data_IF_430342020790
#
_entry.id   IF_430342020790
#
_cell.length_a   1.000
_cell.length_b   1.000
_cell.length_c   1.000
_cell.angle_alpha   90.00
_cell.angle_beta   90.00
_cell.angle_gamma   90.00
#
_symmetry.space_group_name_H-M   'P 1'
#
loop_
_entity.id
_entity.type
_entity.pdbx_description
1 polymer ?
#
# COMPACT_ATOMS: atom_id res chain seq x y z
N UNK A 1 5.48 29.61 6.21
CA UNK A 1 7.29 29.33 4.50
C UNK A 1 7.58 27.47 5.04
N UNK A 2 7.77 26.87 6.15
CA UNK A 2 7.80 25.66 6.54
C UNK A 2 7.01 24.49 5.57
N UNK A 3 6.04 25.04 5.98
CA UNK A 3 5.24 23.65 4.93
C UNK A 3 5.18 24.07 3.56
N UNK A 4 5.61 24.94 2.69
CA UNK A 4 5.99 25.63 1.38
C UNK A 4 6.99 24.83 1.33
N UNK A 5 8.27 25.22 2.03
CA UNK A 5 9.51 24.58 1.59
C UNK A 5 9.35 22.95 1.70
N UNK A 6 9.11 22.40 2.37
CA UNK A 6 8.78 21.11 2.22
C UNK A 6 7.65 20.42 1.43
N UNK A 7 6.66 20.71 1.03
CA UNK A 7 5.81 20.59 -0.07
C UNK A 7 6.50 20.38 -1.82
N UNK A 8 7.12 21.95 -1.96
CA UNK A 8 7.85 22.11 -2.94
C UNK A 8 9.50 20.69 -3.34
N UNK A 9 10.05 21.02 -1.98
CA UNK A 9 11.27 19.61 -1.63
C UNK A 9 10.49 18.28 -2.06
N UNK A 10 9.40 18.14 -1.90
CA UNK A 10 9.20 16.86 -2.14
C UNK A 10 8.69 16.51 -3.61
N UNK A 11 7.68 17.90 -4.18
CA UNK A 11 7.82 18.18 -5.73
C UNK A 11 8.98 17.21 -6.46
N UNK A 12 9.98 18.30 -5.83
CA UNK A 12 11.05 18.34 -6.77
C UNK A 12 11.88 16.98 -6.91
N UNK A 13 12.03 16.48 -6.01
CA UNK A 13 12.27 14.78 -5.29
C UNK A 13 11.53 14.28 -6.10
N UNK A 14 10.05 14.31 -6.37
CA UNK A 14 8.97 13.35 -7.33
C UNK A 14 9.73 13.39 -8.52
N UNK A 15 9.47 14.33 -8.95
CA UNK A 15 9.73 14.83 -10.52
C UNK A 15 11.19 14.64 -11.05
N UNK A 16 12.09 14.78 -10.05
CA UNK A 16 13.67 14.49 -10.46
C UNK A 16 14.10 12.97 -10.16
N UNK A 17 13.80 12.33 -9.06
CA UNK A 17 14.10 10.94 -9.00
C UNK A 17 12.81 10.34 -9.00
N UNK A 18 11.88 10.17 -8.32
CA UNK A 18 10.73 9.21 -7.67
C UNK A 18 10.09 8.91 -9.36
N UNK A 19 9.62 9.73 -9.77
CA UNK A 19 8.79 9.25 -10.97
C UNK A 19 9.44 8.69 -12.52
N UNK A 20 10.43 9.39 -12.79
CA UNK A 20 11.60 8.39 -13.66
C UNK A 20 12.12 7.17 -13.21
N UNK A 21 12.03 7.19 -11.89
CA UNK A 21 12.38 5.53 -11.75
C UNK A 21 11.34 4.89 -11.88
N UNK A 22 10.12 5.11 -10.93
CA UNK A 22 8.56 4.54 -11.35
C UNK A 22 8.15 4.31 -12.48
N UNK A 23 8.75 4.93 -14.05
CA UNK A 23 8.04 5.19 -15.20
C UNK A 23 8.78 4.14 -15.93
N UNK A 24 10.63 4.10 -15.42
CA UNK A 24 11.84 2.94 -15.87
C UNK A 24 11.44 1.98 -15.58
N UNK A 25 10.29 1.51 -14.12
CA UNK A 25 9.94 0.45 -14.03
C UNK A 25 8.99 -0.02 -14.40
N UNK A 26 7.50 0.82 -14.94
CA UNK A 26 7.04 0.47 -15.59
C UNK A 26 6.83 0.37 -16.99
N UNK A 27 7.53 0.79 -17.70
CA UNK A 27 7.65 0.48 -18.96
C UNK A 27 8.57 -1.07 -19.04
N UNK A 28 9.79 -1.46 -18.08
CA UNK A 28 9.81 -2.57 -17.84
C UNK A 28 8.95 -4.27 -18.01
N UNK A 29 8.24 -3.51 -16.94
CA UNK A 29 6.84 -4.59 -16.59
C UNK A 29 6.21 -4.76 -17.54
N UNK A 30 5.42 -3.35 -18.31
CA UNK A 30 4.95 -3.71 -19.83
C UNK A 30 5.33 -4.73 -20.77
N UNK A 31 6.34 -4.87 -20.67
CA UNK A 31 7.47 -5.77 -22.00
C UNK A 31 7.08 -6.91 -21.40
N UNK A 32 6.83 -7.51 -20.15
CA UNK A 32 7.16 -8.81 -19.66
C UNK A 32 5.39 -9.06 -19.77
N UNK A 33 4.65 -8.60 -19.82
CA UNK A 33 2.93 -8.44 -20.26
C UNK A 33 2.43 -9.15 -21.78
N UNK A 34 3.63 -8.23 -22.81
CA UNK A 34 3.82 -8.72 -23.92
C UNK A 34 3.81 -10.22 -23.95
N UNK A 35 4.62 -11.21 -23.12
CA UNK A 35 5.31 -12.42 -23.70
C UNK A 35 4.18 -13.34 -23.03
N UNK A 36 2.40 -12.66 -22.44
CA UNK A 36 1.71 -13.74 -21.73
C UNK A 36 0.84 -13.66 -23.21
N UNK A 37 0.30 -15.39 -23.31
CA UNK A 37 -0.24 -15.94 -24.74
C UNK A 37 -1.51 -15.32 -24.57
N UNK A 38 -2.18 -15.93 -23.13
CA UNK A 38 -3.61 -15.99 -22.33
C UNK A 38 -3.90 -14.64 -22.44
N UNK A 39 -5.18 -13.87 -23.66
CA UNK A 39 -5.56 -12.76 -23.45
C UNK A 39 -6.27 -12.55 -22.29
N UNK A 40 -6.91 -13.35 -21.46
CA UNK A 40 -7.51 -12.82 -20.16
C UNK A 40 -6.57 -12.45 -19.19
N UNK A 41 -5.38 -13.55 -18.97
CA UNK A 41 -4.10 -13.24 -18.14
C UNK A 41 -3.32 -11.84 -18.91
N UNK A 42 -3.35 -11.47 -19.60
CA UNK A 42 -2.49 -10.22 -20.17
C UNK A 42 -3.02 -9.60 -19.85
N UNK A 43 -4.83 -9.64 -19.91
CA UNK A 43 -5.90 -8.01 -19.65
C UNK A 43 -5.20 -7.97 -17.95
N UNK A 44 -6.20 -9.24 -17.21
CA UNK A 44 -5.51 -8.37 -15.75
C UNK A 44 -4.12 -8.32 -15.07
N UNK A 45 -2.67 -8.61 -15.82
CA UNK A 45 -1.86 -7.91 -15.60
C UNK A 45 -1.42 -6.55 -16.41
N UNK A 46 -2.22 -6.33 -17.17
CA UNK A 46 -2.46 -4.84 -17.86
C UNK A 46 -2.85 -3.92 -16.79
N UNK A 47 -4.22 -3.98 -16.14
CA UNK A 47 -5.01 -3.33 -15.42
C UNK A 47 -4.29 -3.33 -14.22
N UNK A 48 -3.49 -4.40 -13.49
CA UNK A 48 -2.50 -4.74 -12.44
C UNK A 48 -1.41 -3.65 -12.11
N UNK A 49 -0.68 -3.70 -13.31
CA UNK A 49 0.54 -2.98 -13.67
C UNK A 49 0.19 -1.73 -13.76
N UNK A 50 -1.03 -1.04 -14.11
CA UNK A 50 -1.59 0.15 -14.13
C UNK A 50 -2.08 0.92 -12.87
N UNK A 51 -2.55 -0.56 -12.18
CA UNK A 51 -2.77 0.24 -10.37
C UNK A 51 -1.55 0.59 -9.85
N UNK A 52 -0.25 -0.35 -10.12
CA UNK A 52 1.03 -0.11 -9.38
C UNK A 52 1.74 0.98 -9.51
N UNK A 53 0.91 1.95 -10.73
CA UNK A 53 1.71 2.96 -10.39
C UNK A 53 1.28 4.39 -9.90
N UNK A 54 0.14 4.20 -9.67
CA UNK A 54 -0.75 4.96 -8.81
C UNK A 54 -0.29 4.73 -6.87
N UNK A 55 -0.30 3.34 -7.01
CA UNK A 55 0.37 2.85 -5.34
C UNK A 55 1.70 2.88 -5.40
N UNK A 56 2.49 2.92 -6.46
CA UNK A 56 3.91 3.36 -6.35
C UNK A 56 4.16 5.06 -5.85
N UNK A 57 2.97 5.85 -6.46
CA UNK A 57 3.21 7.28 -5.84
C UNK A 57 2.61 7.31 -4.66
N UNK A 58 1.72 6.90 -4.21
CA UNK A 58 1.45 6.60 -2.71
C UNK A 58 2.43 6.46 -1.78
N UNK A 59 3.12 4.91 -2.22
CA UNK A 59 4.25 4.49 -1.37
C UNK A 59 5.58 5.43 -1.50
N UNK A 60 5.57 6.87 -2.41
CA UNK A 60 6.44 7.52 -2.14
C UNK A 60 6.69 8.63 -1.24
N UNK A 61 5.69 8.23 -0.35
CA UNK A 61 5.60 9.25 1.16
C UNK A 61 6.63 8.30 1.91
N UNK A 62 7.19 6.87 1.64
CA UNK A 62 7.89 5.85 2.39
C UNK A 62 9.36 6.68 2.31
N UNK A 63 9.69 7.11 0.88
CA UNK A 63 10.89 7.70 1.10
C UNK A 63 11.37 9.36 1.18
N UNK A 64 10.15 9.61 2.04
CA UNK A 64 10.63 11.01 2.74
C UNK A 64 11.57 10.65 3.91
N UNK A 65 12.09 9.26 4.51
CA UNK A 65 13.25 9.03 5.45
C UNK A 65 14.41 10.24 4.52
N UNK A 66 14.97 10.48 5.26
CA UNK A 66 16.18 11.38 4.91
C UNK A 66 17.06 10.43 4.34
N UNK A 67 17.44 9.32 4.76
CA UNK A 67 19.10 8.33 4.17
C UNK A 67 18.21 7.65 3.11
N UNK A 68 17.39 7.41 2.87
CA UNK A 68 16.54 6.38 1.69
C UNK A 68 17.57 6.92 0.51
N UNK A 69 18.19 5.89 -0.29
CA UNK A 69 18.39 5.60 -1.41
C UNK A 69 17.20 5.86 -2.50
N UNK A 70 16.83 7.43 -2.92
CA UNK A 70 15.21 7.17 -3.64
C UNK A 70 15.17 6.31 -4.56
N UNK A 71 16.26 6.05 -5.51
CA UNK A 71 16.37 5.48 -7.02
C UNK A 71 16.11 3.60 -6.37
N UNK A 72 17.23 3.13 -5.64
CA UNK A 72 16.60 1.71 -5.21
C UNK A 72 15.45 1.47 -4.45
N UNK A 73 15.12 2.78 -4.00
CA UNK A 73 13.75 2.70 -2.91
C UNK A 73 12.57 2.34 -3.92
N UNK A 74 12.48 3.50 -4.87
CA UNK A 74 11.38 3.62 -6.09
C UNK A 74 11.18 1.99 -6.80
N UNK A 75 12.55 1.78 -7.04
CA UNK A 75 12.45 0.41 -7.84
C UNK A 75 12.01 -0.62 -7.05
N UNK A 76 12.37 -1.07 -5.73
CA UNK A 76 11.65 -2.01 -4.46
C UNK A 76 10.21 -2.23 -4.34
N UNK A 77 9.76 -0.62 -3.99
CA UNK A 77 8.76 -0.31 -3.87
C UNK A 77 7.64 -1.06 -4.90
N UNK A 78 7.83 -0.09 -6.26
CA UNK A 78 7.15 -0.49 -7.54
C UNK A 78 7.42 -2.32 -7.77
N UNK A 79 8.23 -3.30 -8.06
CA UNK A 79 8.55 -4.61 -7.79
C UNK A 79 7.55 -5.14 -7.08
N UNK A 80 7.32 -4.98 -5.58
CA UNK A 80 6.64 -5.32 -4.78
C UNK A 80 4.82 -4.65 -4.78
N UNK A 81 4.86 -3.79 -5.42
CA UNK A 81 3.46 -3.26 -5.47
C UNK A 81 2.49 -4.10 -6.78
N UNK A 82 3.59 -4.09 -8.14
CA UNK A 82 3.25 -4.81 -8.67
C UNK A 82 2.88 -6.27 -8.51
N UNK A 83 3.35 -7.16 -7.69
CA UNK A 83 2.50 -8.33 -7.29
C UNK A 83 1.79 -8.56 -6.38
N UNK A 84 1.62 -6.93 -5.23
CA UNK A 84 0.57 -7.10 -5.03
C UNK A 84 -1.21 -6.41 -5.41
N UNK A 85 -0.88 -5.84 -6.90
CA UNK A 85 -1.47 -5.17 -7.65
C UNK A 85 -2.39 -6.72 -8.34
N UNK A 86 -0.94 -7.65 -8.95
CA UNK A 86 -1.68 -8.84 -9.49
C UNK A 86 -2.24 -9.46 -9.02
N UNK A 87 -2.00 -10.00 -7.55
CA UNK A 87 -2.65 -10.85 -6.70
C UNK A 87 -4.21 -10.35 -6.98
N UNK A 88 -4.03 -9.33 -6.12
CA UNK A 88 -5.69 -8.11 -5.72
C UNK A 88 -6.42 -8.22 -7.35
N UNK A 89 -5.63 -8.13 -8.19
CA UNK A 89 -6.39 -8.56 -9.64
C UNK A 89 -7.15 -9.45 -10.05
N UNK A 90 -6.52 -10.93 -9.26
CA UNK A 90 -6.81 -12.39 -9.60
C UNK A 90 -7.90 -12.20 -8.80
N UNK A 91 -7.93 -12.68 -7.66
CA UNK A 91 -8.67 -12.60 -6.52
C UNK A 91 -10.02 -11.67 -6.88
N UNK A 92 -9.64 -10.45 -7.81
CA UNK A 92 -11.57 -9.57 -7.83
C UNK A 92 -12.30 -10.34 -9.14
N UNK A 93 -10.94 -10.95 -10.17
CA UNK A 93 -11.73 -11.06 -11.25
C UNK A 93 -11.54 -12.86 -11.69
N UNK A 94 -11.42 -13.55 -11.03
CA UNK A 94 -11.30 -14.89 -11.18
C UNK A 94 -11.70 -16.14 -10.17
N UNK A 95 -11.97 -15.20 -9.27
CA UNK A 95 -12.93 -15.75 -7.93
C UNK A 95 -13.55 -17.30 -8.72
N UNK A 96 -13.03 -18.21 -7.73
CA UNK A 96 -13.26 -19.66 -7.43
C UNK A 96 -12.23 -20.02 -6.16
N UNK A 97 -11.89 -19.03 -5.68
CA UNK A 97 -10.38 -19.45 -4.66
C UNK A 97 -10.65 -20.01 -3.52
N UNK A 98 -10.44 -21.47 -3.05
CA UNK A 98 -10.26 -22.27 -2.28
C UNK A 98 -9.17 -21.50 -1.25
N UNK A 99 -9.53 -21.75 0.06
CA UNK A 99 -8.29 -21.44 0.89
C UNK A 99 -6.99 -21.57 0.36
N UNK A 100 -6.60 -23.23 0.20
CA UNK A 100 -5.57 -23.36 -0.13
C UNK A 100 -4.75 -22.66 -1.41
N UNK A 101 -5.68 -22.33 -2.72
CA UNK A 101 -5.22 -21.78 -3.65
C UNK A 101 -5.16 -20.19 -3.32
N UNK A 102 -5.60 -19.40 -2.62
CA UNK A 102 -5.44 -18.50 -1.71
C UNK A 102 -4.16 -18.73 -0.89
N UNK A 103 -3.79 -19.15 -0.22
CA UNK A 103 -2.95 -19.43 0.85
C UNK A 103 -1.64 -19.43 -0.32
N UNK A 104 -1.62 -20.00 -1.09
CA UNK A 104 -0.62 -20.69 -2.11
C UNK A 104 -0.21 -19.25 -3.25
N UNK A 105 -0.77 -18.55 -3.49
CA UNK A 105 -0.39 -17.68 -4.71
C UNK A 105 0.15 -16.82 -4.06
N UNK A 106 -0.47 -16.08 -2.59
CA UNK A 106 -0.31 -15.27 -1.68
C UNK A 106 1.21 -15.54 -1.22
N UNK A 107 2.00 -16.73 -1.20
CA UNK A 107 2.96 -17.44 -0.46
C UNK A 107 4.03 -16.34 -1.30
N UNK A 108 3.79 -16.11 -2.68
CA UNK A 108 4.80 -15.66 -3.73
C UNK A 108 5.20 -14.22 -3.17
N UNK A 109 4.10 -13.54 -2.16
CA UNK A 109 5.34 -12.31 -1.58
C UNK A 109 5.91 -12.37 -0.31
N UNK A 110 5.87 -13.59 0.36
CA UNK A 110 6.70 -14.13 1.25
C UNK A 110 8.02 -14.11 0.31
N UNK A 111 8.07 -15.24 -0.67
CA UNK A 111 9.11 -15.72 -1.53
C UNK A 111 9.92 -14.33 -2.13
N UNK A 112 9.11 -13.31 -2.48
CA UNK A 112 9.85 -12.21 -2.93
C UNK A 112 10.25 -11.78 -2.12
N UNK A 113 10.35 -11.55 -1.02
CA UNK A 113 11.16 -10.95 0.37
C UNK A 113 11.77 -11.96 0.92
N UNK A 114 11.76 -12.76 1.07
CA UNK A 114 12.37 -13.84 1.81
C UNK A 114 13.67 -14.43 0.91
N UNK A 115 14.79 -13.62 1.21
CA UNK A 115 16.28 -14.36 0.60
C UNK A 115 17.00 -15.66 0.85
N UNK A 116 15.98 -16.27 2.19
CA UNK A 116 16.86 -17.53 2.32
C UNK A 116 16.24 -19.29 1.34
N UNK A 117 15.40 -18.78 0.66
CA UNK A 117 14.79 -19.92 0.11
C UNK A 117 15.24 -19.25 -1.63
N UNK A 118 15.70 -20.73 -2.69
CA UNK A 118 15.95 -20.55 -3.60
C UNK A 118 14.72 -20.75 -4.73
N UNK A 119 13.85 -21.91 -3.98
CA UNK A 119 12.52 -22.58 -5.26
C UNK A 119 11.58 -21.68 -4.89
N UNK A 120 11.22 -21.43 -5.89
CA UNK A 120 9.77 -20.77 -6.13
C UNK A 120 8.69 -21.78 -6.24
N UNK A 121 7.88 -22.16 -5.82
CA UNK A 121 6.27 -23.18 -5.84
C UNK A 121 5.68 -22.51 -7.53
N UNK A 122 5.19 -23.46 -7.82
CA UNK A 122 3.85 -23.24 -8.48
C UNK A 122 2.67 -22.96 -8.12
N UNK A 123 2.54 -21.36 -7.95
CA UNK A 123 1.53 -20.72 -7.85
C UNK A 123 0.20 -21.23 -7.91
N UNK A 124 0.21 -21.44 -8.90
CA UNK A 124 -1.47 -22.08 -9.76
C UNK A 124 -1.45 -23.35 -9.89
N UNK A 125 -0.80 -24.19 -9.06
CA UNK A 125 -1.54 -25.67 -9.25
C UNK A 125 -2.88 -26.09 -8.86
N UNK A 126 -3.74 -24.91 -7.84
CA UNK A 126 -4.74 -24.93 -7.62
C UNK A 126 -5.79 -24.42 -8.33
N UNK A 127 -5.41 -23.83 -9.38
CA UNK A 127 -6.16 -22.57 -10.02
C UNK A 127 -6.68 -23.75 -11.33
N UNK A 128 -8.08 -23.03 -11.82
CA UNK A 128 -8.53 -23.88 -13.10
C UNK A 128 -7.52 -23.88 -14.36
N UNK A 129 -6.92 -22.56 -14.69
CA UNK A 129 -5.62 -22.63 -15.59
C UNK A 129 -4.32 -23.29 -15.45
N UNK A 130 -4.16 -23.65 -14.09
CA UNK A 130 -3.10 -24.53 -13.90
C UNK A 130 -1.51 -23.14 -14.26
N UNK A 131 -1.87 -22.52 -14.59
CA UNK A 131 -0.90 -21.32 -15.03
C UNK A 131 -0.89 -19.95 -15.69
N UNK A 132 -0.51 -18.98 -15.25
CA UNK A 132 -0.13 -17.43 -15.55
C UNK A 132 0.51 -17.43 -16.69
N UNK A 133 1.38 -17.92 -17.57
CA UNK A 133 2.58 -18.09 -18.77
C UNK A 133 3.44 -17.40 -18.16
N UNK A 134 4.30 -17.73 -16.84
CA UNK A 134 4.48 -17.53 -15.88
C UNK A 134 5.11 -15.94 -15.15
N UNK A 135 3.92 -15.34 -15.47
CA UNK A 135 3.77 -13.87 -15.05
C UNK A 135 4.32 -13.76 -13.63
N UNK A 136 3.54 -14.06 -12.32
CA UNK A 136 3.73 -13.65 -11.19
C UNK A 136 5.09 -14.44 -10.64
N UNK A 137 5.80 -15.79 -11.42
CA UNK A 137 7.25 -16.11 -11.43
C UNK A 137 8.27 -15.17 -11.66
N UNK A 138 7.98 -14.42 -12.83
CA UNK A 138 8.74 -13.27 -13.30
C UNK A 138 8.42 -12.10 -12.44
N UNK A 139 7.41 -11.68 -11.76
CA UNK A 139 7.34 -10.49 -10.87
C UNK A 139 7.97 -11.10 -9.55
N UNK A 140 8.32 -12.06 -8.71
CA UNK A 140 8.46 -12.43 -7.59
C UNK A 140 10.22 -12.59 -8.11
N UNK A 141 10.60 -13.12 -9.33
CA UNK A 141 11.78 -12.99 -9.18
C UNK A 141 12.84 -11.39 -9.51
N UNK A 142 11.88 -10.60 -10.16
CA UNK A 142 12.14 -8.75 -10.21
C UNK A 142 12.43 -8.66 -8.94
N UNK A 143 11.51 -9.03 -8.05
CA UNK A 143 11.17 -8.31 -6.46
C UNK A 143 12.57 -8.54 -5.61
N UNK A 144 12.08 -10.17 -5.86
CA UNK A 144 14.34 -10.76 -5.20
C UNK A 144 15.49 -10.19 -5.62
N UNK A 145 15.38 -9.88 -6.90
CA UNK A 145 16.60 -9.48 -7.43
C UNK A 145 16.79 -7.59 -6.97
N UNK A 146 15.69 -7.05 -6.34
CA UNK A 146 15.99 -5.69 -5.87
C UNK A 146 16.22 -5.74 -4.21
N UNK A 147 15.63 -6.47 -3.67
CA UNK A 147 15.84 -6.84 -2.45
C UNK A 147 16.82 -7.73 -2.17
N UNK A 148 17.41 -8.12 -3.22
CA UNK A 148 18.97 -8.46 -2.92
C UNK A 148 19.71 -7.66 -2.74
N UNK A 149 19.77 -6.08 -3.01
CA UNK A 149 20.71 -5.26 -3.05
C UNK A 149 20.63 -3.76 -1.85
N UNK A 150 19.58 -4.45 -0.95
CA UNK A 150 18.93 -3.49 0.40
C UNK A 150 20.24 -4.18 1.43
N UNK A 151 21.35 -2.68 1.54
CA UNK A 151 22.39 -2.89 2.69
C UNK A 151 22.02 -3.53 3.96
N UNK A 152 20.79 -2.69 4.35
CA UNK A 152 19.99 -3.20 5.90
C UNK A 152 19.63 -3.98 5.36
N UNK A 153 18.91 -4.92 4.54
CA UNK A 153 17.92 -6.42 4.63
C UNK A 153 18.07 -6.97 5.84
N UNK A 154 19.23 -7.64 6.37
CA UNK A 154 18.92 -8.14 8.15
C UNK A 154 18.73 -7.55 9.12
N UNK A 155 18.42 -6.45 8.97
CA UNK A 155 17.94 -4.96 10.09
C UNK A 155 16.14 -5.36 10.01
N UNK A 156 16.06 -5.27 8.96
CA UNK A 156 14.26 -5.19 8.83
C UNK A 156 13.62 -6.97 8.57
N UNK A 157 14.41 -7.85 8.30
CA UNK A 157 14.04 -9.07 7.73
C UNK A 157 12.99 -9.57 8.94
N UNK A 158 12.98 -10.00 9.75
CA UNK A 158 11.96 -10.36 11.07
C UNK A 158 10.77 -9.59 10.79
N UNK A 159 10.85 -8.45 11.11
CA UNK A 159 9.71 -7.23 10.88
C UNK A 159 9.07 -7.13 10.14
N UNK A 160 9.94 -7.30 8.73
CA UNK A 160 9.11 -7.72 7.20
C UNK A 160 8.97 -9.01 7.24
N UNK A 161 9.06 -10.23 7.91
CA UNK A 161 8.42 -11.60 7.70
C UNK A 161 6.92 -11.73 8.59
N UNK A 162 6.86 -10.83 10.02
CA UNK A 162 5.81 -10.67 10.55
C UNK A 162 5.04 -10.12 10.23
N UNK A 163 5.10 -8.80 9.25
CA UNK A 163 4.14 -7.93 8.38
C UNK A 163 3.50 -8.46 7.18
N UNK A 164 3.97 -9.46 6.83
CA UNK A 164 4.35 -9.69 5.42
C UNK A 164 2.87 -11.21 6.21
N UNK A 165 3.62 -11.85 6.65
CA UNK A 165 2.60 -12.72 7.46
C UNK A 165 0.82 -12.64 8.05
N UNK A 166 0.87 -11.67 8.57
CA UNK A 166 -0.05 -10.66 9.05
C UNK A 166 -1.07 -10.34 7.60
N UNK A 167 -0.12 -9.95 6.48
CA UNK A 167 -0.65 -9.65 5.67
C UNK A 167 -1.62 -10.42 4.68
N UNK A 168 -0.83 -11.58 4.31
CA UNK A 168 -1.45 -13.12 3.61
C UNK A 168 -2.22 -13.18 4.68
N UNK A 169 -2.21 -13.74 6.07
CA UNK A 169 -3.35 -14.23 6.78
C UNK A 169 -4.50 -13.11 6.41
N UNK A 170 -4.80 -11.80 6.54
CA UNK A 170 -5.74 -11.13 6.17
C UNK A 170 -6.31 -10.99 4.60
N UNK A 171 -5.39 -11.32 3.65
CA UNK A 171 -5.77 -11.44 2.74
C UNK A 171 -6.10 -12.78 1.80
N UNK A 172 -5.86 -13.97 2.84
CA UNK A 172 -6.68 -15.20 2.95
C UNK A 172 -8.09 -15.41 3.27
N UNK A 173 -8.37 -14.51 4.27
CA UNK A 173 -9.60 -14.39 5.17
C UNK A 173 -10.42 -13.40 4.41
N UNK A 174 -10.05 -12.39 3.69
CA UNK A 174 -10.58 -11.64 2.95
C UNK A 174 -11.37 -11.96 1.84
N UNK A 175 -10.76 -12.92 1.10
CA UNK A 175 -10.94 -13.79 0.10
C UNK A 175 -11.27 -15.20 -0.15
N UNK A 176 -11.25 -16.22 1.02
CA UNK A 176 -11.85 -17.66 0.80
C UNK A 176 -13.20 -17.31 1.45
N UNK A 177 -13.71 -16.42 1.90
CA UNK A 177 -14.99 -16.84 2.53
C UNK A 177 -16.36 -16.65 1.36
N UNK A 178 -17.25 -17.61 1.56
CA UNK A 178 -18.97 -17.43 0.89
C UNK A 178 -18.78 -15.74 1.70
N UNK A 179 -19.57 -15.49 1.02
CA UNK A 179 -20.09 -13.59 0.91
C UNK A 179 -20.80 -13.63 2.29
N UNK A 180 -21.62 -14.55 2.93
CA UNK A 180 -22.21 -14.90 4.47
C UNK A 180 -21.39 -14.54 5.36
N UNK A 181 -20.13 -15.18 4.99
CA UNK A 181 -19.04 -15.53 6.32
C UNK A 181 -18.08 -14.64 6.43
N UNK A 182 -17.73 -13.71 5.39
CA UNK A 182 -16.51 -13.10 4.85
C UNK A 182 -16.59 -12.02 6.08
N UNK A 183 -17.79 -11.03 6.50
CA UNK A 183 -17.28 -10.17 7.50
C UNK A 183 -16.85 -11.05 9.35
N UNK A 184 -18.21 -11.78 9.31
CA UNK A 184 -17.55 -12.67 10.65
C UNK A 184 -16.21 -13.60 10.74
N UNK A 185 -15.97 -13.65 9.59
CA UNK A 185 -14.32 -13.92 9.50
C UNK A 185 -12.84 -13.13 9.81
N UNK A 186 -13.30 -11.75 9.07
CA UNK A 186 -12.68 -10.78 9.36
C UNK A 186 -12.89 -10.28 10.55
N UNK A 187 -13.83 -9.82 11.76
CA UNK A 187 -13.79 -9.64 12.94
C UNK A 187 -13.39 -10.88 13.70
N UNK A 188 -13.28 -11.98 13.70
CA UNK A 188 -12.66 -13.04 14.28
C UNK A 188 -11.09 -12.98 14.46
N UNK A 189 -10.75 -12.65 13.13
CA UNK A 189 -9.34 -12.67 12.69
C UNK A 189 -9.00 -11.37 12.99
N UNK A 190 -9.22 -10.37 13.22
CA UNK A 190 -8.73 -8.80 13.43
C UNK A 190 -8.82 -9.07 15.04
N UNK A 191 -10.51 -9.54 15.74
CA UNK A 191 -10.04 -10.15 17.45
C UNK A 191 -9.18 -11.00 17.86
N UNK A 192 -8.47 -11.92 16.87
CA UNK A 192 -7.24 -12.68 17.17
C UNK A 192 -5.78 -11.58 17.19
N UNK A 193 -6.22 -10.83 16.87
CA UNK A 193 -4.33 -10.12 16.15
C UNK A 193 -4.59 -9.19 16.72
N UNK A 194 -5.44 -8.25 16.85
CA UNK A 194 -5.60 -6.90 17.17
C UNK A 194 -5.69 -6.46 18.01
N UNK A 195 -5.18 -7.83 19.49
CA UNK A 195 -5.47 -7.01 20.79
C UNK A 195 -4.02 -6.03 21.43
N UNK A 196 -3.41 -5.90 20.93
CA UNK A 196 -2.41 -4.98 20.96
C UNK A 196 -3.23 -3.54 20.99
N UNK A 197 -4.10 -3.60 20.08
CA UNK A 197 -4.78 -1.87 19.73
C UNK A 197 -5.86 -1.73 20.25
N UNK A 198 -5.92 -1.75 21.60
CA UNK A 198 -7.33 -1.85 21.36
C UNK A 198 -8.47 -0.71 21.23
N UNK A 199 -7.63 0.59 20.93
CA UNK A 199 -8.48 1.69 20.67
C UNK A 199 -8.96 1.91 19.41
N UNK A 200 -8.61 0.42 18.24
CA UNK A 200 -9.26 0.53 16.84
C UNK A 200 -10.10 -0.58 17.15
N UNK A 201 -11.17 -0.15 16.06
CA UNK A 201 -12.15 -1.24 15.74
C UNK A 201 -11.23 -2.52 14.56
N UNK A 202 -12.53 -3.59 14.64
CA UNK A 202 -12.35 -4.41 14.29
C UNK A 202 -11.47 -4.31 12.45
N UNK A 203 -12.59 -3.52 12.01
CA UNK A 203 -12.31 -2.78 10.70
C UNK A 203 -10.97 -1.80 10.56
N UNK A 204 -10.57 -0.67 11.53
CA UNK A 204 -9.27 -0.10 11.44
C UNK A 204 -8.07 -1.08 11.89
N UNK A 205 -8.63 -2.25 12.17
CA UNK A 205 -7.26 -3.35 12.16
C UNK A 205 -7.16 -3.75 11.28
N UNK A 206 -8.07 -4.43 10.30
CA UNK A 206 -8.23 -5.03 8.52
C UNK A 206 -7.74 -3.63 8.37
N UNK A 207 -8.11 -2.65 7.94
CA UNK A 207 -7.15 -1.56 7.53
C UNK A 207 -5.80 -1.26 8.03
N UNK A 208 -5.67 -1.37 8.84
CA UNK A 208 -3.89 -0.73 9.25
C UNK A 208 -3.23 -2.11 8.11
N UNK A 209 -3.62 -3.32 8.46
CA UNK A 209 -3.04 -4.39 7.69
C UNK A 209 -3.41 -4.19 6.33
N UNK A 210 -4.38 -4.50 5.66
CA UNK A 210 -4.45 -4.07 4.27
C UNK A 210 -3.45 -2.68 3.73
N UNK A 211 -3.67 -2.10 4.58
CA UNK A 211 -2.71 -0.86 3.79
C UNK A 211 -1.48 -1.15 3.84
N UNK A 212 -0.67 -2.01 3.86
CA UNK A 212 0.81 -2.65 3.31
C UNK A 212 1.90 -1.25 3.38
N UNK A 213 1.60 -0.53 4.43
CA UNK A 213 2.78 0.94 4.12
C UNK A 213 3.73 0.47 5.50
N UNK A 214 3.33 -0.64 6.34
CA UNK A 214 4.89 -0.83 7.09
C UNK A 214 5.55 -1.29 6.20
N UNK A 215 5.24 -2.32 5.03
CA UNK A 215 6.34 -3.29 4.40
C UNK A 215 6.72 -2.34 3.46
N UNK A 216 6.08 -1.56 2.79
CA UNK A 216 6.34 -0.56 1.77
C UNK A 216 7.73 0.53 2.62
N UNK A 217 7.38 1.14 4.11
CA UNK A 217 8.86 1.60 4.82
C UNK A 217 9.33 1.04 5.23
N UNK A 218 9.49 -0.16 5.41
CA UNK A 218 10.40 -1.07 6.33
C UNK A 218 11.74 -1.19 4.95
N UNK A 219 10.73 -1.69 3.00
CA UNK A 219 11.70 -1.73 2.45
C UNK A 219 12.72 -0.60 2.14
N UNK A 220 11.85 0.63 2.17
CA UNK A 220 12.54 1.76 1.64
C UNK A 220 13.72 2.34 2.86
N UNK A 221 13.51 1.98 4.35
CA UNK A 221 14.41 1.96 5.17
C UNK A 221 15.48 1.55 5.08
N UNK A 222 15.62 0.19 4.44
CA UNK A 222 16.69 -1.00 4.58
C UNK A 222 17.60 -0.50 3.14
N UNK A 223 16.96 0.38 2.42
CA UNK A 223 17.78 1.22 1.82
C UNK A 223 19.28 2.21 2.59
N UNK A 224 18.89 2.48 3.35
CA UNK A 224 20.15 3.21 4.59
C UNK A 224 20.93 2.56 4.79
N UNK A 225 22.72 2.14 4.01
CA UNK A 225 23.50 0.97 4.92
C UNK A 225 23.91 1.25 6.46
N UNK A 226 23.05 2.46 7.07
CA UNK A 226 23.91 2.49 8.59
C UNK A 226 22.11 2.62 9.40
N UNK A 227 20.86 1.71 8.87
CA UNK A 227 19.82 1.98 9.60
C UNK A 227 19.97 0.62 10.98
N UNK A 228 19.58 1.04 12.19
CA UNK A 228 19.95 0.16 13.07
C UNK A 228 17.96 0.13 13.04
N UNK A 229 18.14 -1.45 13.88
CA UNK A 229 16.74 -1.73 14.16
C UNK A 229 16.00 -0.90 15.29
N UNK A 230 16.43 -0.03 16.35
CA UNK A 230 15.72 0.94 16.59
C UNK A 230 15.33 2.04 16.30
N UNK A 231 15.68 2.73 15.38
CA UNK A 231 15.28 3.32 14.06
C UNK A 231 14.07 2.56 12.95
N UNK A 232 14.39 1.46 12.59
CA UNK A 232 13.76 0.74 12.09
C UNK A 232 12.10 0.37 12.61
N UNK A 233 12.30 -0.11 13.74
CA UNK A 233 11.12 -0.33 15.21
C UNK A 233 10.40 1.37 15.46
N UNK A 234 11.23 2.50 15.62
CA UNK A 234 10.65 3.74 16.16
C UNK A 234 9.80 4.39 15.33
N UNK A 235 10.21 4.19 13.48
CA UNK A 235 9.54 4.83 12.90
C UNK A 235 8.36 4.25 12.17
N UNK A 236 8.45 2.75 12.38
CA UNK A 236 8.04 1.59 12.01
C UNK A 236 6.21 1.66 13.30
N UNK A 237 6.70 2.13 14.41
CA UNK A 237 5.73 2.34 14.91
C UNK A 237 4.54 3.32 15.30
N UNK A 238 5.45 4.44 14.31
CA UNK A 238 4.75 5.45 14.05
C UNK A 238 3.81 5.62 12.78
N UNK A 239 4.03 4.55 12.10
CA UNK A 239 2.95 3.84 10.75
C UNK A 239 2.01 3.21 10.97
N UNK A 240 2.74 1.66 11.37
CA UNK A 240 1.41 1.25 11.85
C UNK A 240 0.92 1.22 13.31
N UNK A 241 -0.18 1.94 13.68
CA UNK A 241 -1.54 1.14 12.55
C UNK A 241 -1.77 2.59 12.11
N UNK A 242 -1.09 4.11 12.30
CA UNK A 242 -2.24 5.00 12.37
C UNK A 242 -1.67 5.77 11.15
N UNK A 243 -0.83 5.65 10.53
CA UNK A 243 -0.64 6.07 8.79
C UNK A 243 -1.03 5.05 8.03
N UNK A 244 -0.98 3.94 8.41
CA UNK A 244 -1.69 2.62 7.60
C UNK A 244 -3.10 2.75 7.46
N UNK A 245 -3.75 3.21 8.80
CA UNK A 245 -5.46 3.30 8.51
C UNK A 245 -5.77 4.70 8.30
N UNK A 246 -5.36 5.72 7.76
CA UNK A 246 -4.78 7.01 6.88
C UNK A 246 -5.01 6.96 5.89
N UNK A 247 -4.25 5.95 5.29
CA UNK A 247 -3.94 5.52 3.76
C UNK A 247 -5.32 4.57 3.83
N UNK A 248 -5.56 3.77 4.19
CA UNK A 248 -6.38 2.99 3.68
C UNK A 248 -7.93 3.17 3.78
N UNK A 249 -8.62 3.86 5.03
CA UNK A 249 -9.54 4.51 5.00
C UNK A 249 -9.84 5.83 3.35
N UNK A 250 -8.59 6.54 3.27
CA UNK A 250 -8.41 7.24 2.07
C UNK A 250 -8.53 6.77 0.58
N UNK A 251 -8.16 5.71 0.64
CA UNK A 251 -8.43 4.90 -0.58
C UNK A 251 -9.98 4.50 -0.44
N UNK A 252 -10.30 3.65 0.61
CA UNK A 252 -12.09 3.48 0.96
C UNK A 252 -12.38 4.44 0.31
N UNK A 253 -12.25 5.82 0.27
CA UNK A 253 -13.15 6.99 -0.17
C UNK A 253 -12.89 7.41 -1.15
N UNK A 254 -12.05 7.51 -2.42
CA UNK A 254 -12.06 7.41 -3.24
C UNK A 254 -12.74 6.12 -4.08
N UNK A 255 -12.88 4.90 -3.84
CA UNK A 255 -13.16 3.87 -4.39
C UNK A 255 -14.50 3.58 -3.95
N UNK A 256 -15.13 4.44 -2.93
CA UNK A 256 -16.32 4.12 -2.17
C UNK A 256 -17.38 3.57 -3.35
N UNK A 257 -17.48 4.56 -4.20
CA UNK A 257 -18.93 4.09 -5.40
C UNK A 257 -18.45 3.23 -5.98
N UNK A 258 -17.52 2.95 -6.30
CA UNK A 258 -17.00 1.58 -7.40
C UNK A 258 -17.13 0.54 -6.54
N UNK A 259 -16.49 0.58 -5.21
CA UNK A 259 -16.63 -0.80 -4.39
C UNK A 259 -18.14 -1.50 -4.31
N UNK A 260 -19.02 -0.68 -3.55
CA UNK A 260 -20.19 -0.19 -3.30
C UNK A 260 -20.90 -1.12 -4.27
N UNK A 261 -21.13 -0.51 -5.76
CA UNK A 261 -21.48 -1.01 -7.27
C UNK A 261 -20.85 -2.97 -7.39
N UNK A 262 -20.03 -2.39 -7.37
CA UNK A 262 -19.10 -4.18 -7.28
C UNK A 262 -19.16 -5.01 -6.23
N UNK A 263 -19.65 -4.92 -5.25
CA UNK A 263 -19.82 -5.58 -4.14
C UNK A 263 -18.84 -6.10 -3.11
N UNK A 264 -17.54 -4.89 -3.42
CA UNK A 264 -16.00 -5.53 -3.20
C UNK A 264 -16.12 -5.18 -1.10
N UNK A 265 -15.52 -5.37 -0.60
CA UNK A 265 -15.17 -5.15 1.06
C UNK A 265 -14.77 -4.02 1.06
N UNK A 266 -14.97 -2.78 1.09
CA UNK A 266 -14.55 -1.18 1.34
C UNK A 266 -14.81 -1.18 3.00
N UNK A 267 -13.65 -0.86 3.95
CA UNK A 267 -13.92 -0.99 4.92
C UNK A 267 -14.50 0.67 5.54
N UNK A 268 -14.84 1.36 4.58
CA UNK A 268 -15.57 2.87 5.25
C UNK A 268 -16.89 2.56 5.04
N UNK A 269 -17.15 1.66 4.77
CA UNK A 269 -18.94 1.15 4.69
C UNK A 269 -19.64 1.15 6.30
N UNK A 270 -18.54 0.23 7.21
CA UNK A 270 -18.65 0.17 8.52
C UNK A 270 -18.72 1.37 9.86
N UNK A 271 -18.80 2.79 8.94
CA UNK A 271 -18.54 3.78 10.16
C UNK A 271 -20.61 3.71 9.91
N UNK A 272 -20.81 4.45 10.66
CA UNK A 272 -22.42 4.69 10.98
C UNK A 272 -22.74 6.09 10.22
N UNK A 273 -21.73 7.13 10.00
CA UNK A 273 -22.11 7.88 9.90
C UNK A 273 -21.10 8.72 9.35
N UNK A 274 -21.04 10.02 8.72
CA UNK A 274 -19.99 10.97 8.32
C UNK A 274 -19.19 11.49 8.94
N UNK A 275 -19.61 11.99 10.49
CA UNK A 275 -18.89 12.21 11.88
C UNK A 275 -18.48 11.65 12.31
N UNK A 276 -18.80 10.23 12.40
CA UNK A 276 -17.87 9.37 13.12
C UNK A 276 -16.99 9.33 12.05
N UNK A 277 -17.00 9.15 11.07
CA UNK A 277 -15.77 8.65 9.79
C UNK A 277 -14.52 9.97 9.94
N UNK A 278 -15.16 11.58 10.28
CA UNK A 278 -14.39 12.42 10.43
C UNK A 278 -13.92 12.17 11.32
N UNK A 279 -14.01 11.99 12.50
CA UNK A 279 -13.65 11.74 13.61
C UNK A 279 -12.53 11.01 13.60
N UNK A 280 -12.52 9.70 13.05
CA UNK A 280 -11.65 8.57 13.46
C UNK A 280 -10.51 8.62 12.62
N UNK A 281 -10.49 9.90 11.16
CA UNK A 281 -9.51 10.80 10.82
C UNK A 281 -8.56 11.60 11.25
N UNK A 282 -9.03 12.42 12.36
CA UNK A 282 -8.92 12.71 12.86
C UNK A 282 -7.84 12.50 14.27
N UNK A 283 -8.63 11.59 14.69
CA UNK A 283 -7.99 10.79 16.03
C UNK A 283 -6.77 10.12 15.07
N UNK A 284 -6.88 8.95 14.02
CA UNK A 284 -5.73 8.62 13.57
C UNK A 284 -4.42 9.71 13.27
N UNK A 285 -5.35 10.72 12.67
CA UNK A 285 -4.16 12.32 12.37
C UNK A 285 -2.62 12.44 13.68
N UNK A 286 -4.10 12.56 15.15
CA UNK A 286 -3.79 12.90 16.15
C UNK A 286 -3.01 12.20 16.66
N UNK A 287 -3.00 10.47 16.69
CA UNK A 287 -2.14 9.72 16.93
C UNK A 287 -0.98 9.10 16.53
N UNK A 288 -0.58 9.76 14.98
CA UNK A 288 0.56 9.73 14.27
C UNK A 288 1.37 10.88 14.48
N UNK A 289 0.94 12.24 15.21
CA UNK A 289 1.43 13.15 15.30
C UNK A 289 1.79 13.07 16.42
N UNK A 290 1.55 12.05 17.71
CA UNK A 290 1.94 12.05 19.12
C UNK A 290 3.17 11.49 19.06
N UNK A 291 3.66 10.95 18.45
CA UNK A 291 4.89 10.38 18.32
C UNK A 291 5.94 10.87 18.51
N UNK A 292 6.56 10.94 19.86
CA UNK A 292 8.03 11.85 20.25
C UNK A 292 9.20 11.88 20.08
N UNK A 293 9.31 10.84 18.86
CA UNK A 293 10.83 10.41 18.22
C UNK A 293 11.73 12.12 16.94
N UNK A 294 12.50 11.68 17.20
CA UNK A 294 13.51 12.81 16.61
C UNK A 294 12.86 12.94 15.02
N UNK A 295 12.38 12.09 14.34
CA UNK A 295 11.53 11.96 12.97
C UNK A 295 10.04 12.62 12.93
N UNK A 296 9.77 12.98 13.53
CA UNK A 296 8.17 14.09 13.93
C UNK A 296 8.31 14.70 12.83
N UNK A 297 9.17 15.08 11.81
CA UNK A 297 9.10 15.87 10.52
C UNK A 297 8.56 15.06 9.51
N UNK A 298 8.59 13.53 9.73
CA UNK A 298 8.62 12.49 8.64
C UNK A 298 7.14 11.99 8.67
N UNK A 299 6.91 11.59 9.95
CA UNK A 299 5.51 11.05 10.22
C UNK A 299 4.21 12.15 9.67
N UNK A 300 4.70 13.59 10.00
CA UNK A 300 3.61 14.24 9.92
C UNK A 300 3.71 14.99 8.22
N UNK A 301 4.44 15.11 7.77
CA UNK A 301 4.89 15.11 6.33
C UNK A 301 4.49 14.23 5.46
N UNK A 302 4.29 12.53 6.19
CA UNK A 302 3.59 11.58 5.29
C UNK A 302 2.06 11.28 5.10
N UNK A 303 1.39 11.77 6.16
CA UNK A 303 0.33 11.39 6.46
C UNK A 303 -0.29 13.29 5.90
N UNK A 304 0.18 14.23 5.66
CA UNK A 304 -0.15 14.96 4.98
C UNK A 304 -0.25 14.89 3.68
N UNK A 305 1.06 14.33 2.99
CA UNK A 305 0.56 13.95 1.49
C UNK A 305 0.40 13.23 0.91
N UNK A 306 -0.27 11.73 2.26
CA UNK A 306 -1.21 11.03 1.27
C UNK A 306 -2.81 12.02 1.47
N UNK A 307 -2.96 12.58 2.59
CA UNK A 307 -4.21 13.34 2.73
C UNK A 307 -4.09 14.63 1.18
N UNK A 308 -3.06 14.57 0.83
CA UNK A 308 -3.17 15.77 -0.37
C UNK A 308 -3.30 14.42 -1.61
N UNK A 309 -2.24 13.67 -1.89
CA UNK A 309 -3.22 12.72 -2.85
C UNK A 309 -4.38 12.07 -3.20
N UNK A 310 -5.21 11.93 -1.86
CA UNK A 310 -6.28 11.22 -2.38
C UNK A 310 -7.31 12.73 -2.42
N UNK A 311 -7.02 13.99 -1.96
CA UNK A 311 -8.10 14.77 -2.19
C UNK A 311 -7.87 15.48 -3.67
N UNK A 312 -6.56 15.50 -4.49
CA UNK A 312 -6.37 15.95 -5.18
C UNK A 312 -6.76 14.71 -6.62
N UNK A 313 -7.14 13.31 -5.80
CA UNK A 313 -7.51 12.47 -7.07
C UNK A 313 -8.84 12.88 -7.69
N UNK A 314 -9.22 12.56 -9.10
CA UNK A 314 -10.38 12.71 -9.95
C UNK A 314 -11.40 12.60 -9.00
N UNK A 315 -11.57 11.21 -8.33
CA UNK A 315 -12.90 10.88 -7.98
C UNK A 315 -13.68 11.59 -6.57
N UNK A 316 -11.84 12.17 -6.02
CA UNK A 316 -12.67 12.74 -4.86
C UNK A 316 -12.99 14.13 -5.27
N UNK A 317 -13.35 14.54 -6.28
CA UNK A 317 -14.24 15.98 -6.43
C UNK A 317 -15.95 15.70 -6.87
N UNK A 318 -16.12 14.31 -7.31
CA UNK A 318 -17.40 13.73 -7.73
C UNK A 318 -18.33 13.46 -6.56
N UNK A 319 -19.90 14.10 -6.91
CA UNK A 319 -20.97 13.96 -6.47
C UNK A 319 -20.48 14.06 -4.34
N UNK A 320 -20.74 13.16 -3.37
CA UNK A 320 -20.78 13.56 -2.14
C UNK A 320 -19.32 13.66 -1.44
N UNK A 321 -18.09 13.11 -2.48
CA UNK A 321 -16.75 13.00 -2.22
C UNK A 321 -16.35 14.68 -1.83
N UNK A 322 -16.87 15.80 -2.72
CA UNK A 322 -16.62 17.17 -2.39
C UNK A 322 -16.63 17.33 -1.15
N UNK A 323 -17.94 16.84 -0.38
CA UNK A 323 -18.22 17.59 1.01
C UNK A 323 -17.12 16.64 2.04
N UNK A 324 -16.69 15.41 1.91
CA UNK A 324 -15.66 15.16 2.52
C UNK A 324 -14.67 15.17 2.38
N UNK A 325 -13.99 15.93 1.48
CA UNK A 325 -12.39 16.52 0.77
C UNK A 325 -12.55 17.69 1.87
N UNK A 326 -13.46 18.42 1.84
CA UNK A 326 -13.40 19.54 2.60
C UNK A 326 -13.27 19.47 3.77
N UNK A 327 -13.98 17.99 4.76
CA UNK A 327 -13.45 18.01 5.89
C UNK A 327 -11.99 17.19 6.02
N UNK A 328 -11.51 16.64 5.28
CA UNK A 328 -10.46 15.92 5.33
C UNK A 328 -8.99 17.01 5.63
N UNK A 329 -9.56 18.23 4.08
CA UNK A 329 -8.77 19.26 4.24
C UNK A 329 -8.47 20.13 5.78
N UNK A 330 -9.20 20.46 6.37
CA UNK A 330 -9.84 21.06 7.51
C UNK A 330 -8.98 19.82 8.79
N UNK A 331 -9.31 18.61 8.81
CA UNK A 331 -8.73 17.51 9.39
C UNK A 331 -7.12 17.58 9.44
N UNK A 332 -6.69 17.53 7.95
CA UNK A 332 -4.98 18.01 8.02
C UNK A 332 -4.43 19.23 8.42
N UNK A 333 -5.29 20.14 8.67
CA UNK A 333 -4.93 21.49 9.31
C UNK A 333 -3.89 22.48 8.93
N UNK A 334 -3.18 23.74 9.60
CA UNK A 334 -2.24 24.60 8.70
C UNK A 334 -1.48 24.03 7.58
N UNK A 335 -1.74 24.52 6.21
CA UNK A 335 -0.41 24.39 5.58
C UNK A 335 -0.92 22.96 4.40
N UNK A 336 -2.21 22.60 4.30
CA UNK A 336 -2.68 21.65 3.74
C UNK A 336 -2.89 22.06 2.33
N UNK A 337 -3.25 23.51 2.29
CA UNK A 337 -2.80 24.17 0.61
C UNK A 337 -1.75 24.44 0.47
N UNK A 338 -0.58 23.85 0.64
CA UNK A 338 0.37 24.04 0.09
C UNK A 338 0.83 22.69 -0.63
N UNK A 339 0.96 21.71 0.19
CA UNK A 339 0.61 19.82 -0.09
C UNK A 339 -0.54 19.73 -1.12
N UNK A 340 -1.64 20.73 -1.60
CA UNK A 340 -2.91 20.25 -2.21
C UNK A 340 -2.08 20.93 -3.76
N UNK A 341 -2.12 21.77 -3.73
CA UNK A 341 -1.07 23.03 -4.49
C UNK A 341 0.01 22.45 -5.28
N UNK A 342 1.23 21.82 -4.71
CA UNK A 342 2.10 20.99 -5.12
C UNK A 342 1.67 19.69 -5.79
N UNK A 343 0.61 19.04 -5.64
CA UNK A 343 0.62 17.33 -5.83
C UNK A 343 -0.64 17.69 -7.10
N UNK A 344 -1.26 19.52 -7.01
CA UNK A 344 -1.71 19.55 -8.29
C UNK A 344 -0.67 19.77 -9.38
N UNK A 345 0.56 19.97 -8.94
CA UNK A 345 1.59 20.28 -10.03
C UNK A 345 1.85 18.81 -10.72
N UNK A 346 1.79 17.78 -10.06
CA UNK A 346 2.21 16.82 -10.30
C UNK A 346 1.00 15.99 -10.92
N UNK A 347 -0.10 16.20 -11.12
CA UNK A 347 -1.48 15.49 -11.23
C UNK A 347 -1.14 14.37 -12.48
N UNK A 348 -0.77 15.16 -13.42
CA UNK A 348 -0.57 14.16 -14.80
C UNK A 348 0.28 12.86 -14.81
N UNK A 349 1.27 13.04 -13.54
CA UNK A 349 2.42 12.19 -13.39
C UNK A 349 1.91 10.84 -11.76
N UNK A 350 0.58 11.53 -11.19
CA UNK A 350 0.28 10.82 -10.01
C UNK A 350 -0.74 10.08 -10.58
N UNK A 351 -1.61 10.53 -11.73
CA UNK A 351 -2.93 9.97 -11.68
C UNK A 351 -3.03 9.78 -13.43
N UNK A 352 -1.91 8.84 -14.03
CA UNK A 352 -2.30 8.48 -15.26
C UNK A 352 -3.35 7.38 -15.42
#
# INVERSE_FOLDING_TARGET
>A
MVSLLKSLSYSIKYNKSIYPSIEKKFKEYRTYTKRIRKLSVKATAREALDKSRFDAAVSSICLLYDKTNTELAAEVLFSFDAIVQYLNSICLRSYTGTEPFLKLIFSSLRDALNLRTDAYENYFTFFPSKDDDGYLTILVEKCRQKVLLLPSYNVIRDHLAAFISLFIDLQVTKFSSDDNAKEVNLINWSTAHGQKYPELSCWEYCMAVDSNLSIRLLLAMATDPELSEQKAENLNSAFFPWICCIHKILEGYINYNDDLFSGNINYDFYYENLKEYENRIIFFMDRALKFKTGQWSHTRMAAKLLLGIYITHPKASEGMNGITSKALLKAGGRGMFFYTWALKLLRSKIYL
#
